data_IF_681362033680
#
_entry.id   IF_681362033680
#
_cell.length_a   1.000
_cell.length_b   1.000
_cell.length_c   1.000
_cell.angle_alpha   90.00
_cell.angle_beta   90.00
_cell.angle_gamma   90.00
#
_symmetry.space_group_name_H-M   'P 1'
#
loop_
_entity.id
_entity.type
_entity.pdbx_description
1 polymer ?
#
# COMPACT_ATOMS: atom_id res chain seq x y z
N UNK A 1 1.34 -5.03 8.88
CA UNK A 1 -0.22 -4.96 8.81
C UNK A 1 -0.45 -4.62 8.00
N UNK A 2 -1.24 -5.39 6.99
CA UNK A 2 -1.63 -4.96 5.45
C UNK A 2 -3.39 -4.09 5.42
N UNK A 3 -3.48 -3.08 4.87
CA UNK A 3 -4.72 -2.76 4.50
C UNK A 3 -4.93 -2.43 3.06
N UNK A 4 -6.17 -3.13 2.76
CA UNK A 4 -6.78 -3.08 1.91
C UNK A 4 -7.86 -1.77 1.10
N UNK A 5 -7.56 -0.86 0.07
CA UNK A 5 -9.24 0.09 -0.17
C UNK A 5 -9.50 -0.13 -1.65
N UNK A 6 -10.48 -0.49 -1.85
CA UNK A 6 -10.73 -0.56 -3.50
C UNK A 6 -12.55 0.72 -3.49
N UNK A 7 -11.81 1.31 -4.60
CA UNK A 7 -13.36 2.06 -5.22
C UNK A 7 -13.05 2.48 -6.88
N UNK A 8 -14.44 2.67 -7.25
CA UNK A 8 -14.72 2.71 -8.49
C UNK A 8 -14.22 4.06 -9.23
N UNK A 9 -13.62 4.16 -10.58
CA UNK A 9 -13.40 4.96 -11.25
C UNK A 9 -14.57 4.96 -12.40
N UNK A 10 -14.94 6.58 -12.84
CA UNK A 10 -15.92 6.30 -13.66
C UNK A 10 -15.31 7.45 -14.74
N UNK A 11 -14.43 8.08 -14.79
CA UNK A 11 -14.22 9.10 -15.97
C UNK A 11 -12.67 9.20 -15.73
N UNK A 12 -11.99 9.33 -15.43
CA UNK A 12 -10.34 9.64 -15.40
C UNK A 12 -9.74 8.43 -15.19
N UNK A 13 -9.83 7.18 -16.16
CA UNK A 13 -8.90 6.33 -16.22
C UNK A 13 -7.54 6.20 -16.69
N UNK A 14 -7.07 7.42 -18.12
CA UNK A 14 -6.20 7.71 -18.01
C UNK A 14 -5.08 8.48 -16.98
N UNK A 15 -5.84 9.25 -16.02
CA UNK A 15 -5.31 9.82 -15.11
C UNK A 15 -4.56 9.02 -13.84
N UNK A 16 -5.53 8.06 -13.64
CA UNK A 16 -5.30 7.10 -13.07
C UNK A 16 -4.04 5.93 -13.02
N UNK A 17 -4.16 5.53 -14.34
CA UNK A 17 -2.65 5.15 -14.84
C UNK A 17 -1.71 5.89 -15.13
N UNK A 18 -2.09 6.99 -15.59
CA UNK A 18 -0.85 7.71 -15.11
C UNK A 18 -0.10 8.38 -14.45
N UNK A 19 -0.85 8.37 -12.87
CA UNK A 19 -0.93 8.36 -11.40
C UNK A 19 -0.07 7.18 -10.61
N UNK A 20 -0.55 6.21 -11.34
CA UNK A 20 0.22 5.09 -10.56
C UNK A 20 1.14 4.44 -11.23
N UNK A 21 1.92 4.84 -12.88
CA UNK A 21 3.05 4.39 -13.41
C UNK A 21 4.06 5.54 -13.32
N UNK A 22 3.60 6.70 -12.52
CA UNK A 22 4.63 7.67 -12.65
C UNK A 22 6.35 7.33 -11.89
N UNK A 23 7.03 7.40 -12.41
CA UNK A 23 8.94 6.93 -12.68
C UNK A 23 9.10 7.39 -11.28
N UNK A 24 8.98 8.54 -10.69
CA UNK A 24 9.35 8.98 -9.57
C UNK A 24 8.69 8.51 -8.29
N UNK A 25 7.79 7.63 -8.78
CA UNK A 25 6.78 6.89 -7.31
C UNK A 25 7.18 5.18 -7.43
N UNK A 26 7.73 4.43 -8.70
CA UNK A 26 7.88 2.94 -9.00
C UNK A 26 9.11 2.80 -9.28
N UNK A 27 10.13 3.60 -8.65
CA UNK A 27 11.71 2.98 -9.03
C UNK A 27 11.69 3.52 -10.55
N UNK A 28 11.99 4.10 -11.05
CA UNK A 28 12.05 4.25 -12.33
C UNK A 28 11.49 3.28 -13.53
N UNK A 29 9.75 2.80 -12.85
CA UNK A 29 9.23 2.23 -13.42
C UNK A 29 9.35 0.66 -13.20
N UNK A 30 10.72 0.37 -12.43
CA UNK A 30 10.89 -1.33 -12.41
C UNK A 30 9.99 -2.30 -11.17
N UNK A 31 8.82 -1.92 -10.85
CA UNK A 31 7.86 -2.00 -10.39
C UNK A 31 6.44 -2.21 -10.87
N UNK A 32 6.60 -2.07 -12.20
CA UNK A 32 5.04 -2.19 -12.91
C UNK A 32 4.70 -3.58 -13.38
N UNK A 33 3.72 -4.02 -13.31
CA UNK A 33 3.20 -5.23 -13.75
C UNK A 33 1.66 -5.24 -14.81
N UNK A 34 1.57 -5.75 -16.03
CA UNK A 34 -0.40 -6.12 -16.58
C UNK A 34 -0.38 -6.90 -16.59
N UNK A 35 -1.24 -7.41 -17.58
CA UNK A 35 -2.61 -8.43 -17.83
C UNK A 35 -3.31 -7.89 -18.85
N UNK A 36 -2.93 -8.72 -20.00
CA UNK A 36 -4.12 -8.54 -21.01
C UNK A 36 -3.86 -7.24 -21.47
N UNK A 37 -2.54 -6.25 -21.17
CA UNK A 37 -2.93 -4.54 -21.76
C UNK A 37 -0.87 -4.44 -21.26
N UNK A 38 -1.01 -3.18 -21.59
CA UNK A 38 0.35 -2.92 -21.45
C UNK A 38 -0.26 -1.20 -20.63
N UNK A 39 0.64 -0.67 -19.76
CA UNK A 39 0.54 0.53 -18.83
C UNK A 39 -0.11 1.73 -20.12
N UNK A 40 0.67 1.82 -21.33
CA UNK A 40 0.70 2.87 -22.60
C UNK A 40 -1.15 2.42 -23.16
N UNK A 41 -1.45 1.21 -23.13
CA UNK A 41 -2.72 0.94 -23.86
C UNK A 41 -3.69 0.48 -23.02
N UNK A 42 -3.69 0.76 -21.78
CA UNK A 42 -4.52 0.22 -20.77
C UNK A 42 -5.57 1.21 -20.98
N UNK A 43 -6.02 2.08 -21.16
CA UNK A 43 -6.92 3.43 -21.52
C UNK A 43 -8.45 2.74 -22.82
N UNK A 44 -7.25 2.14 -23.62
CA UNK A 44 -7.62 1.95 -25.09
C UNK A 44 -8.30 0.33 -25.05
N UNK A 45 -7.52 -0.16 -23.99
CA UNK A 45 -8.03 -1.65 -24.05
C UNK A 45 -9.17 -1.94 -23.21
N UNK A 46 -9.52 -1.18 -21.98
CA UNK A 46 -10.59 -1.11 -20.81
C UNK A 46 -11.80 -0.39 -21.90
N UNK A 47 -11.30 0.53 -22.41
CA UNK A 47 -12.32 0.72 -23.63
C UNK A 47 -13.18 -0.13 -24.88
N UNK A 48 -12.42 -0.99 -25.20
CA UNK A 48 -12.21 -1.57 -25.73
C UNK A 48 -13.40 -2.78 -25.59
N UNK A 49 -12.69 -3.48 -24.14
CA UNK A 49 -13.69 -4.51 -23.52
C UNK A 49 -14.96 -3.69 -23.01
N UNK A 50 -15.27 -2.65 -22.74
CA UNK A 50 -16.16 -1.97 -22.45
C UNK A 50 -17.07 -1.54 -23.00
N UNK A 51 -17.04 -1.57 -24.71
CA UNK A 51 -17.47 -0.83 -25.54
C UNK A 51 -18.33 -2.48 -25.88
N UNK A 52 -18.15 -3.70 -25.65
CA UNK A 52 -18.40 -4.65 -25.67
C UNK A 52 -19.28 -5.61 -24.80
N UNK A 53 -19.55 -5.13 -23.86
CA UNK A 53 -20.45 -5.24 -22.72
C UNK A 53 -21.94 -5.40 -22.90
N UNK A 54 -22.21 -6.47 -22.81
CA UNK A 54 -23.90 -6.57 -22.90
C UNK A 54 -25.02 -6.72 -21.50
N UNK A 55 -23.89 -6.26 -20.52
CA UNK A 55 -24.53 -6.72 -19.27
C UNK A 55 -26.06 -5.82 -18.69
N UNK A 56 -27.38 -6.30 -19.06
CA UNK A 56 -28.64 -5.72 -18.34
C UNK A 56 -28.57 -5.56 -17.13
N UNK A 57 -28.08 -5.95 -16.13
CA UNK A 57 -28.08 -6.59 -14.78
C UNK A 57 -28.04 -4.79 -14.47
N UNK A 58 -27.17 -4.02 -14.87
CA UNK A 58 -27.23 -2.63 -14.25
C UNK A 58 -26.97 -1.62 -15.70
N UNK A 59 -27.51 -1.36 -15.98
CA UNK A 59 -28.06 -0.40 -17.40
C UNK A 59 -27.51 0.97 -16.67
N UNK A 60 -27.11 1.26 -15.38
CA UNK A 60 -26.74 2.52 -15.36
C UNK A 60 -25.47 2.51 -14.20
N UNK A 61 -24.83 1.22 -14.92
CA UNK A 61 -23.49 0.91 -14.14
C UNK A 61 -22.25 2.22 -15.60
N UNK A 62 -21.95 2.97 -14.39
CA UNK A 62 -20.96 4.13 -15.48
C UNK A 62 -19.39 3.57 -14.72
N UNK A 63 -19.50 2.47 -13.95
CA UNK A 63 -17.59 1.94 -13.49
C UNK A 63 -16.94 1.78 -15.06
N UNK A 64 -15.71 2.50 -15.06
CA UNK A 64 -14.91 1.81 -16.06
C UNK A 64 -13.73 1.31 -15.78
N UNK A 65 -13.51 1.58 -14.78
CA UNK A 65 -12.43 0.43 -13.38
C UNK A 65 -12.37 0.83 -12.35
N UNK A 66 -11.82 0.14 -11.70
CA UNK A 66 -11.73 0.11 -10.50
C UNK A 66 -10.24 -0.12 -9.86
N UNK A 67 -9.66 0.29 -9.00
CA UNK A 67 -8.70 0.96 -8.14
C UNK A 67 -8.50 0.54 -6.74
N UNK A 68 -7.72 -0.34 -6.56
CA UNK A 68 -7.24 -1.41 -5.83
C UNK A 68 -6.27 -0.90 -5.16
N UNK A 69 -6.13 -0.61 -3.27
CA UNK A 69 -4.85 -0.07 -2.92
C UNK A 69 -4.71 -0.91 -1.74
N UNK A 70 -3.94 -1.65 -2.01
CA UNK A 70 -2.75 -2.59 -0.76
C UNK A 70 -1.70 -2.06 -0.06
N UNK A 71 -1.96 -1.78 1.43
CA UNK A 71 -0.57 -1.06 1.90
C UNK A 71 -0.03 -1.79 2.88
N UNK A 72 1.29 -1.74 3.10
CA UNK A 72 2.05 -2.61 4.19
C UNK A 72 2.06 -1.71 5.26
N UNK A 73 2.93 -2.46 6.39
CA UNK A 73 3.96 -1.54 7.59
C UNK A 73 4.99 -1.28 7.21
N UNK A 74 5.71 0.07 7.57
CA UNK A 74 6.71 0.54 7.30
C UNK A 74 7.74 -0.63 7.60
N UNK A 75 8.68 -0.64 6.54
CA UNK A 75 9.83 -1.65 7.26
C UNK A 75 9.83 -2.98 7.36
N UNK A 76 8.12 -3.60 6.77
CA UNK A 76 7.40 -4.63 7.09
C UNK A 76 7.94 -5.72 5.85
N UNK A 77 8.48 -5.09 4.79
CA UNK A 77 8.17 -5.86 3.21
C UNK A 77 9.20 -5.08 2.34
N UNK A 78 10.04 -5.44 1.73
CA UNK A 78 11.15 -5.01 0.41
C UNK A 78 9.93 -4.97 -0.57
N UNK A 79 10.66 -4.04 -1.51
CA UNK A 79 9.69 -3.53 -2.59
C UNK A 79 9.62 -4.88 -3.56
N UNK A 80 10.15 -5.48 -3.63
CA UNK A 80 10.23 -6.39 -4.71
C UNK A 80 9.01 -7.37 -4.12
N UNK A 81 9.04 -8.01 -2.78
CA UNK A 81 8.38 -8.60 -2.09
C UNK A 81 6.96 -8.68 -2.41
N UNK A 82 6.53 -6.77 -1.82
CA UNK A 82 4.99 -5.89 -2.11
C UNK A 82 5.06 -6.11 -3.36
N UNK A 83 5.52 -5.86 -4.58
CA UNK A 83 5.01 -6.16 -5.70
C UNK A 83 4.79 -7.91 -5.92
N UNK A 84 5.64 -8.90 -5.71
CA UNK A 84 5.01 -10.28 -6.02
C UNK A 84 4.02 -10.02 -5.25
N UNK A 85 3.57 -10.30 -3.93
CA UNK A 85 2.17 -10.30 -3.05
C UNK A 85 1.32 -9.48 -3.94
N UNK A 86 1.27 -8.33 -4.28
CA UNK A 86 0.70 -7.64 -5.16
C UNK A 86 -0.27 -8.25 -6.37
N UNK A 87 0.93 -9.28 -7.40
CA UNK A 87 0.51 -10.14 -8.73
C UNK A 87 0.14 -11.05 -8.18
N UNK A 88 0.07 -12.02 -7.30
CA UNK A 88 -0.28 -12.58 -6.01
C UNK A 88 -1.80 -12.44 -5.80
N UNK A 89 -1.76 -10.97 -5.46
CA UNK A 89 -3.74 -10.58 -5.35
C UNK A 89 -3.86 -10.54 -6.40
N UNK A 90 -3.61 -9.79 -7.18
CA UNK A 90 -4.08 -9.37 -8.74
C UNK A 90 -4.60 -10.99 -9.01
N UNK A 91 -3.21 -12.03 -9.63
CA UNK A 91 -4.06 -13.22 -9.99
C UNK A 91 -5.24 -14.17 -9.85
N UNK A 92 -5.33 -14.13 -8.19
CA UNK A 92 -5.80 -14.45 -7.10
C UNK A 92 -7.74 -13.89 -7.09
N UNK A 93 -7.31 -12.76 -7.18
CA UNK A 93 -8.68 -11.77 -7.20
C UNK A 93 -9.38 -12.37 -8.59
N UNK A 94 -8.82 -11.72 -9.67
CA UNK A 94 -9.23 -11.77 -10.94
C UNK A 94 -8.89 -12.82 -12.08
N UNK A 95 -8.58 -13.72 -11.52
CA UNK A 95 -8.83 -15.22 -12.16
C UNK A 95 -8.20 -15.37 -13.61
N UNK A 96 -7.43 -14.37 -13.79
CA UNK A 96 -7.14 -13.83 -15.65
C UNK A 96 -8.03 -13.74 -16.37
N UNK A 97 -9.06 -13.20 -15.60
CA UNK A 97 -10.33 -12.77 -16.86
C UNK A 97 -10.09 -10.59 -16.83
N UNK A 98 -9.46 -9.99 -16.24
CA UNK A 98 -10.00 -8.93 -16.18
C UNK A 98 -8.65 -8.10 -16.65
N UNK A 99 -8.29 -6.96 -17.80
CA UNK A 99 -7.21 -6.46 -18.10
C UNK A 99 -6.57 -5.63 -16.76
N UNK A 100 -5.60 -5.71 -16.41
CA UNK A 100 -5.57 -4.75 -15.17
C UNK A 100 -3.93 -3.98 -15.12
N UNK A 101 -3.24 -3.11 -14.96
CA UNK A 101 -1.87 -2.65 -14.46
C UNK A 101 -1.88 -2.57 -12.82
N UNK A 102 -0.85 -3.19 -12.47
CA UNK A 102 -0.53 -3.10 -11.47
C UNK A 102 1.14 -2.71 -10.69
N UNK A 103 0.91 -1.17 -10.00
CA UNK A 103 2.13 -0.81 -9.67
C UNK A 103 2.83 -1.21 -7.93
N UNK A 104 3.55 -0.76 -8.03
CA UNK A 104 4.32 -0.90 -6.89
C UNK A 104 4.91 0.80 -6.15
N UNK A 105 4.50 1.52 -5.55
CA UNK A 105 5.00 2.90 -5.24
C UNK A 105 6.13 2.48 -3.67
N UNK A 106 7.05 3.07 -3.41
CA UNK A 106 8.06 3.40 -3.06
C UNK A 106 8.63 4.76 -2.44
N UNK A 107 7.97 5.67 -2.58
CA UNK A 107 8.39 7.26 -2.95
C UNK A 107 7.77 7.69 -1.10
N UNK A 108 7.17 6.93 -0.57
CA UNK A 108 6.93 7.21 0.76
C UNK A 108 7.18 6.51 1.83
N UNK A 109 7.45 6.42 3.09
CA UNK A 109 7.71 5.49 4.43
C UNK A 109 7.07 4.54 4.12
N UNK A 110 6.03 3.62 3.64
CA UNK A 110 5.87 2.80 3.37
C UNK A 110 5.78 2.33 2.23
N UNK A 111 5.66 0.68 1.75
CA UNK A 111 5.41 0.50 0.76
C UNK A 111 3.91 0.66 0.61
N UNK A 112 3.28 0.33 -0.83
CA UNK A 112 2.03 0.50 -1.04
C UNK A 112 1.64 -0.06 -2.70
N UNK A 113 1.07 -0.94 -2.78
CA UNK A 113 0.66 -1.45 -4.70
C UNK A 113 -0.86 -0.64 -4.44
N UNK A 114 -0.67 -0.07 -5.98
CA UNK A 114 -1.94 0.42 -6.93
C UNK A 114 -2.40 -0.71 -7.63
N UNK A 115 -2.95 -1.71 -8.00
CA UNK A 115 -4.05 -2.37 -9.18
C UNK A 115 -5.33 -1.78 -9.73
N UNK A 116 -5.08 -1.17 -10.85
CA UNK A 116 -6.84 -0.63 -11.66
C UNK A 116 -6.57 -1.83 -12.55
N UNK A 117 -7.89 -2.10 -12.37
CA UNK A 117 -7.94 -3.30 -12.91
C UNK A 117 -9.49 -2.72 -13.85
N UNK A 118 -9.81 -3.19 -15.58
CA UNK A 118 -11.31 -2.97 -15.90
C UNK A 118 -12.21 -3.53 -15.33
N UNK A 119 -13.39 -2.51 -15.35
CA UNK A 119 -14.31 -3.13 -14.63
C UNK A 119 -15.53 -4.23 -15.40
N UNK A 120 -15.02 -4.39 -16.65
CA UNK A 120 -15.90 -5.36 -16.93
C UNK A 120 -14.26 -6.54 -17.50
N UNK A 121 -14.57 -8.15 -17.54
CA UNK A 121 -14.10 -9.28 -17.48
C UNK A 121 -13.42 -8.91 -19.36
N UNK A 122 -12.92 -9.78 -19.97
CA UNK A 122 -12.56 -9.75 -20.74
C UNK A 122 -13.27 -11.04 -22.43
N UNK A 123 -13.78 -12.11 -21.05
CA UNK A 123 -13.95 -13.60 -21.69
C UNK A 123 -15.54 -12.84 -21.54
N UNK A 124 -16.27 -12.84 -20.48
CA UNK A 124 -17.73 -12.61 -20.98
C UNK A 124 -18.47 -11.45 -21.31
N UNK A 125 -17.39 -10.63 -21.41
CA UNK A 125 -17.98 -8.94 -20.90
C UNK A 125 -18.96 -8.24 -20.17
N UNK A 126 -18.70 -8.96 -19.22
CA UNK A 126 -19.87 -8.87 -17.90
C UNK A 126 -19.14 -8.06 -17.01
N UNK A 127 -20.08 -7.27 -16.53
CA UNK A 127 -19.31 -6.22 -15.13
C UNK A 127 -18.89 -6.93 -13.57
N UNK A 128 -17.58 -6.66 -13.50
CA UNK A 128 -17.49 -6.37 -11.93
C UNK A 128 -18.46 -6.54 -11.05
N UNK A 129 -19.15 -7.74 -9.85
CA UNK A 129 -19.62 -7.29 -9.31
C UNK A 129 -18.90 -6.86 -8.06
N UNK A 130 -19.36 -5.22 -7.76
CA UNK A 130 -18.88 -4.05 -6.42
C UNK A 130 -19.68 -4.29 -5.60
N UNK A 131 -19.83 -5.50 -4.79
CA UNK A 131 -20.25 -5.34 -3.25
C UNK A 131 -19.57 -6.00 -2.25
N UNK A 132 -20.41 -5.88 -1.19
CA UNK A 132 -19.68 -6.47 0.13
C UNK A 132 -19.23 -7.25 0.35
N UNK A 133 -19.55 -8.26 -0.25
CA UNK A 133 -19.35 -9.98 -0.14
C UNK A 133 -17.51 -9.70 -1.05
N UNK A 134 -17.52 -9.11 -2.26
CA UNK A 134 -16.21 -9.02 -2.72
C UNK A 134 -15.28 -8.22 -2.22
N UNK A 135 -15.87 -6.94 -1.70
CA UNK A 135 -14.94 -6.18 -0.47
C UNK A 135 -14.42 -7.19 0.47
N UNK A 136 -15.33 -8.15 1.04
CA UNK A 136 -14.25 -9.26 2.35
C UNK A 136 -13.47 -10.25 1.80
N UNK A 137 -13.79 -10.18 0.43
CA UNK A 137 -13.30 -11.51 -0.63
C UNK A 137 -11.54 -10.87 -0.96
N UNK A 138 -11.55 -9.36 -1.39
CA UNK A 138 -10.21 -8.83 -1.21
C UNK A 138 -9.50 -9.18 0.18
N UNK A 139 -9.84 -8.18 1.05
CA UNK A 139 -9.54 -8.48 2.60
C UNK A 139 -9.52 -9.69 2.74
N UNK A 140 -10.12 -10.53 2.64
CA UNK A 140 -9.27 -11.89 3.45
C UNK A 140 -8.21 -12.49 2.27
N UNK A 141 -8.24 -11.99 0.97
CA UNK A 141 -7.10 -12.79 0.04
C UNK A 141 -5.91 -11.96 0.14
N UNK A 142 -5.94 -10.35 0.61
CA UNK A 142 -4.99 -9.97 1.24
C UNK A 142 -4.08 -10.45 2.23
N UNK A 143 -5.14 -10.90 3.74
CA UNK A 143 -4.64 -11.09 4.78
C UNK A 143 -3.98 -12.61 4.87
N UNK A 144 -4.71 -13.14 3.84
CA UNK A 144 -3.95 -14.80 3.81
C UNK A 144 -2.98 -14.76 3.00
N UNK A 145 -2.43 -13.68 1.72
CA UNK A 145 -1.33 -13.48 1.25
C UNK A 145 -0.01 -12.78 2.43
N UNK A 146 -0.45 -12.00 3.17
CA UNK A 146 0.46 -11.32 4.11
C UNK A 146 0.94 -12.90 5.17
N UNK A 147 -0.03 -13.38 5.61
CA UNK A 147 0.40 -14.65 6.24
C UNK A 147 1.36 -15.40 5.44
N UNK A 148 0.52 -16.09 4.26
CA UNK A 148 1.85 -16.88 3.91
C UNK A 148 3.31 -16.16 3.44
N UNK A 149 3.93 -15.05 3.49
CA UNK A 149 4.55 -14.41 3.52
C UNK A 149 5.05 -13.60 4.78
N UNK A 150 4.25 -14.28 5.52
CA UNK A 150 4.97 -14.40 7.18
C UNK A 150 4.88 -12.76 7.56
N UNK A 151 4.33 -11.97 7.17
CA UNK A 151 3.81 -10.50 7.48
C UNK A 151 2.78 -10.13 8.41
N UNK A 152 2.79 -8.90 8.69
CA UNK A 152 1.44 -8.93 10.09
C UNK A 152 -0.16 -8.52 9.24
N UNK A 153 -0.54 -8.64 9.60
CA UNK A 153 -2.00 -8.65 9.69
C UNK A 153 -2.88 -7.80 10.58
N UNK A 154 -4.13 -7.09 9.98
CA UNK A 154 -5.16 -6.89 11.18
C UNK A 154 -5.54 -7.34 11.44
N UNK A 155 -5.78 -8.15 12.86
CA UNK A 155 -6.94 -8.65 13.61
C UNK A 155 -8.22 -8.07 13.93
N UNK A 156 -9.03 -8.19 13.57
CA UNK A 156 -10.35 -7.78 13.66
C UNK A 156 -10.95 -7.69 15.68
N UNK A 157 -10.57 -6.63 15.98
CA UNK A 157 -10.27 -5.99 17.56
C UNK A 157 -11.75 -5.60 18.10
N UNK A 158 -12.79 -5.78 17.14
CA UNK A 158 -14.04 -5.10 17.21
C UNK A 158 -14.46 -3.63 17.26
N UNK A 159 -13.25 -3.22 17.26
CA UNK A 159 -13.09 -1.67 16.61
C UNK A 159 -13.30 -0.80 15.80
N UNK A 160 -14.10 0.00 15.68
CA UNK A 160 -14.23 0.48 14.08
C UNK A 160 -13.11 1.29 13.90
N UNK A 161 -12.18 0.67 12.64
CA UNK A 161 -11.17 1.39 12.54
C UNK A 161 -11.19 3.09 12.43
N UNK A 162 -10.14 3.42 12.90
CA UNK A 162 -9.91 4.89 13.33
C UNK A 162 -9.87 5.96 11.88
N UNK A 163 -10.60 7.01 11.82
CA UNK A 163 -10.59 7.84 10.58
C UNK A 163 -8.98 8.16 10.63
N UNK A 164 -8.35 8.54 9.02
CA UNK A 164 -7.20 9.07 9.09
C UNK A 164 -6.86 10.74 9.68
N UNK A 165 -7.80 11.29 9.55
CA UNK A 165 -7.71 12.49 10.44
C UNK A 165 -7.49 12.52 12.02
N UNK A 166 -7.92 10.93 12.45
CA UNK A 166 -8.11 11.25 13.92
C UNK A 166 -6.41 10.32 13.87
N UNK A 167 -6.02 9.51 12.86
CA UNK A 167 -4.65 8.52 12.92
C UNK A 167 -3.75 9.79 12.99
N UNK A 168 -3.74 10.75 12.49
CA UNK A 168 -2.99 11.77 11.88
C UNK A 168 -2.29 12.53 12.99
N UNK A 169 -3.59 13.59 13.86
CA UNK A 169 -3.85 13.78 14.46
C UNK A 169 -2.63 13.19 15.83
N UNK A 170 -3.57 11.78 15.96
CA UNK A 170 -2.50 11.44 17.33
C UNK A 170 -1.41 10.87 16.99
N UNK A 171 -0.77 10.66 15.97
CA UNK A 171 0.24 10.54 15.44
C UNK A 171 1.17 11.61 16.06
N UNK A 172 1.26 13.37 15.59
CA UNK A 172 1.55 14.29 15.69
C UNK A 172 1.56 14.88 17.58
N UNK A 173 0.79 13.96 18.25
CA UNK A 173 0.74 14.07 19.99
C UNK A 173 2.00 13.13 20.20
N UNK A 174 2.06 11.56 19.90
CA UNK A 174 3.43 11.19 20.32
C UNK A 174 4.25 11.37 19.66
N UNK A 175 4.47 11.99 18.82
CA UNK A 175 5.76 12.62 18.31
C UNK A 175 6.06 13.84 19.20
N UNK A 176 5.02 14.82 19.57
CA UNK A 176 5.13 15.43 20.64
C UNK A 176 5.99 15.05 22.41
N UNK A 177 5.24 14.43 22.40
CA UNK A 177 5.76 13.59 23.93
C UNK A 177 6.80 12.98 23.78
N UNK A 178 7.02 12.68 22.63
CA UNK A 178 8.62 11.73 22.50
C UNK A 178 9.75 12.91 22.27
N UNK A 179 9.47 14.44 22.22
CA UNK A 179 10.28 15.52 22.19
C UNK A 179 10.72 16.27 23.48
N UNK A 180 9.73 15.74 24.81
CA UNK A 180 10.31 16.62 26.28
C UNK A 180 11.80 16.51 26.70
N UNK A 181 12.10 16.93 27.01
CA UNK A 181 13.78 16.66 27.84
C UNK A 181 13.64 16.06 28.78
N UNK A 182 14.08 14.96 29.27
CA UNK A 182 13.91 14.13 30.49
C UNK A 182 15.35 15.50 31.00
N UNK A 183 14.38 16.43 32.43
CA UNK A 183 15.12 17.32 33.04
C UNK A 183 16.33 16.34 33.96
N UNK A 184 17.69 16.90 34.27
CA UNK A 184 18.33 16.90 35.12
C UNK A 184 17.84 16.36 36.59
N UNK A 185 18.50 15.34 36.86
CA UNK A 185 18.74 15.21 38.31
C UNK A 185 20.05 14.11 38.43
N UNK A 186 21.13 14.75 39.22
CA UNK A 186 21.91 14.18 39.88
C UNK A 186 23.53 14.09 39.22
N UNK A 187 23.51 15.50 39.31
CA UNK A 187 25.34 15.71 39.80
C UNK A 187 25.29 15.79 41.06
N UNK A 188 26.58 14.49 41.10
CA UNK A 188 27.29 14.06 42.62
C UNK A 188 28.55 14.92 42.25
N UNK A 189 28.54 15.53 43.19
CA UNK A 189 29.78 16.38 43.56
C UNK A 189 31.36 15.09 43.31
N UNK A 190 31.93 15.45 42.77
CA UNK A 190 33.42 14.54 43.83
C UNK A 190 34.76 15.40 43.67
N UNK A 191 34.77 15.65 45.12
CA UNK A 191 35.56 17.22 45.31
C UNK A 191 37.29 15.90 44.39
N UNK A 192 38.66 17.08 44.48
CA UNK A 192 39.51 16.91 43.61
C UNK A 192 40.81 16.27 45.27
N UNK A 193 41.16 15.08 44.78
CA UNK A 193 42.61 14.47 45.51
C UNK A 193 43.53 15.58 45.39
N UNK A 194 44.00 16.06 46.42
CA UNK A 194 45.21 17.11 46.03
C UNK A 194 46.56 15.80 46.33
N UNK A 195 47.52 15.92 45.49
CA UNK A 195 49.01 15.80 46.32
C UNK A 195 49.56 14.54 46.91
N UNK A 196 50.54 13.98 46.17
CA UNK A 196 51.99 13.56 46.68
C UNK A 196 52.74 13.77 45.89
N UNK A 197 53.50 14.61 45.95
CA UNK A 197 55.08 14.30 45.50
C UNK A 197 55.71 13.11 45.96
N UNK A 198 56.66 12.67 45.15
CA UNK A 198 58.08 12.29 45.39
C UNK A 198 58.94 12.01 44.34
N UNK A 199 60.10 12.73 43.92
CA UNK A 199 61.11 12.57 43.68
C UNK A 199 62.19 11.35 44.09
N UNK A 200 62.94 10.93 42.43
CA UNK A 200 64.49 10.55 42.97
C UNK A 200 64.41 9.62 41.16
N UNK A 201 65.13 9.61 40.57
CA UNK A 201 66.51 10.20 40.40
C UNK A 201 66.70 8.54 39.68
N UNK A 202 68.07 9.01 38.65
CA UNK A 202 69.22 8.10 38.43
C UNK A 202 68.93 6.67 37.82
N UNK A 203 69.06 6.09 36.28
CA UNK A 203 70.14 5.95 35.85
C UNK A 203 69.80 5.66 34.32
#
# INVERSE_FOLDING_TARGET
MSYTKIHAIKATVDKAIEYICNPDKTDQNLYISSFACSPETAVLDFKYTLDHTHDCRDPHNTNKAFHLIQAFSPGEVSYEEAHQIGKELADRLLEGKYSYVLTTHTDKGHVHNHLIFCSADNITFSHYHDCKKNYWKIRNLSDTLCQEHNLSTIMPNGKKGMKYNEWAANKSESSKKAQLPKNEENVLEMQPIENADVNATDD
#
